data_IF_605223264982
#
_entry.id   IF_605223264982
#
_cell.length_a   1.000
_cell.length_b   1.000
_cell.length_c   1.000
_cell.angle_alpha   90.00
_cell.angle_beta   90.00
_cell.angle_gamma   90.00
#
_symmetry.space_group_name_H-M   'P 1'
#
loop_
_entity.id
_entity.type
_entity.pdbx_description
1 polymer ?
#
# COMPACT_ATOMS: atom_id res chain seq x y z
N UNK A 1 -0.68 -6.98 -21.80
CA UNK A 1 -0.81 -5.74 -21.88
C UNK A 1 0.19 -4.84 -21.24
N UNK A 2 1.24 -4.36 -21.37
CA UNK A 2 1.56 -3.61 -20.52
C UNK A 2 1.14 -2.06 -20.53
N UNK A 3 0.33 -1.24 -19.85
CA UNK A 3 -0.38 -0.18 -20.07
C UNK A 3 0.48 1.12 -20.80
N UNK A 4 0.20 1.51 -22.08
CA UNK A 4 0.67 2.55 -22.94
C UNK A 4 1.06 3.72 -22.05
N UNK A 5 -0.15 4.46 -21.07
CA UNK A 5 -0.20 5.53 -20.55
C UNK A 5 0.64 5.16 -19.00
N UNK A 6 1.96 5.71 -19.08
CA UNK A 6 2.83 5.90 -18.05
C UNK A 6 1.90 6.77 -16.93
N UNK A 7 1.73 5.68 -15.64
CA UNK A 7 1.76 5.92 -14.78
C UNK A 7 2.15 6.98 -13.73
N UNK A 8 2.03 8.12 -12.88
CA UNK A 8 2.74 8.91 -12.17
C UNK A 8 2.98 8.01 -10.96
N UNK A 9 4.33 8.16 -10.08
CA UNK A 9 4.70 7.10 -9.16
C UNK A 9 3.87 7.37 -8.25
N UNK A 10 3.05 8.31 -7.58
CA UNK A 10 1.89 8.25 -6.91
C UNK A 10 0.89 7.55 -7.05
N UNK A 11 0.33 6.97 -8.33
CA UNK A 11 -0.74 6.53 -8.61
C UNK A 11 -0.33 4.83 -8.65
N UNK A 12 0.99 4.71 -8.79
CA UNK A 12 1.46 3.37 -8.77
C UNK A 12 1.70 2.85 -7.40
N UNK A 13 2.32 3.84 -5.75
CA UNK A 13 2.18 3.57 -4.79
C UNK A 13 0.64 3.64 -3.95
N UNK A 14 -0.18 4.07 -4.77
CA UNK A 14 -1.92 4.08 -3.82
C UNK A 14 -2.34 2.57 -4.55
N UNK A 15 -1.67 1.69 -6.15
CA UNK A 15 -2.01 0.59 -6.47
C UNK A 15 -1.11 0.09 -5.86
N UNK A 16 -0.62 0.10 -4.67
CA UNK A 16 0.08 -1.43 -3.98
C UNK A 16 -0.94 -1.02 -2.95
N UNK A 17 -0.85 0.09 -2.19
CA UNK A 17 -2.46 0.35 -0.97
C UNK A 17 -3.45 -0.09 -1.31
N UNK A 18 -4.03 -0.26 -2.54
CA UNK A 18 -5.07 -0.73 -3.00
C UNK A 18 -5.01 -2.70 -3.22
N UNK A 19 -3.51 -2.85 -3.46
CA UNK A 19 -3.56 -4.53 -3.35
C UNK A 19 -3.31 -4.67 -2.11
N UNK A 20 -2.69 -3.99 -1.17
CA UNK A 20 -2.75 -4.50 0.27
C UNK A 20 -3.87 -4.28 0.64
N UNK A 21 -4.91 -3.52 0.78
CA UNK A 21 -6.11 -3.65 1.24
C UNK A 21 -6.83 -4.75 0.59
N UNK A 22 -7.12 -5.17 -0.40
CA UNK A 22 -7.83 -6.75 -1.09
C UNK A 22 -6.67 -8.40 -0.55
N UNK A 23 -6.10 -7.59 -0.36
CA UNK A 23 -4.72 -9.30 0.17
C UNK A 23 -5.87 -9.41 1.64
N UNK A 24 -4.87 -8.00 2.41
CA UNK A 24 -5.48 -8.70 3.41
C UNK A 24 -7.11 -9.04 3.75
N UNK A 25 -7.98 -8.21 3.01
CA UNK A 25 -9.34 -8.90 2.72
C UNK A 25 -9.66 -10.01 2.72
N UNK A 26 -8.75 -11.04 1.54
CA UNK A 26 -8.80 -11.63 1.61
C UNK A 26 -8.39 -13.03 2.48
N UNK A 27 -6.90 -12.65 3.06
CA UNK A 27 -6.02 -13.19 4.09
C UNK A 27 -6.98 -13.31 5.36
N UNK A 28 -7.49 -12.26 5.84
CA UNK A 28 -8.18 -12.44 7.41
C UNK A 28 -9.44 -13.33 6.87
N UNK A 29 -10.08 -13.38 5.70
CA UNK A 29 -11.27 -14.34 5.64
C UNK A 29 -10.94 -15.47 5.79
N UNK A 30 -9.84 -16.28 5.48
CA UNK A 30 -9.63 -17.33 5.53
C UNK A 30 -8.67 -17.51 6.72
N UNK A 31 -7.82 -16.69 7.40
CA UNK A 31 -7.52 -17.16 8.56
C UNK A 31 -8.48 -16.99 9.78
N UNK A 32 -9.54 -16.47 9.34
CA UNK A 32 -10.80 -16.99 11.10
C UNK A 32 -10.35 -16.71 12.26
N UNK A 33 -9.44 -15.19 12.42
CA UNK A 33 -8.82 -14.81 13.85
C UNK A 33 -9.20 -13.61 13.92
N UNK A 34 -9.36 -12.76 15.27
CA UNK A 34 -9.38 -12.07 15.83
C UNK A 34 -7.93 -11.10 15.73
N UNK A 35 -7.78 -9.97 15.03
CA UNK A 35 -6.80 -9.08 15.14
C UNK A 35 -7.15 -7.66 16.14
N UNK A 36 -6.72 -7.11 17.45
CA UNK A 36 -6.94 -6.11 18.05
C UNK A 36 -6.22 -4.89 17.10
N UNK A 37 -5.40 -5.13 16.66
CA UNK A 37 -4.91 -3.94 15.92
C UNK A 37 -3.78 -4.47 14.33
N UNK A 38 -4.37 -4.21 13.49
CA UNK A 38 -3.75 -3.91 11.94
C UNK A 38 -3.31 -2.71 11.80
N UNK A 39 -2.11 -2.32 11.42
CA UNK A 39 -1.28 -1.23 10.66
C UNK A 39 -0.74 -1.31 9.28
N UNK A 40 -0.88 -0.84 7.90
CA UNK A 40 -0.66 -0.77 7.28
C UNK A 40 0.47 0.56 6.77
N UNK A 41 2.20 0.15 6.34
CA UNK A 41 2.66 1.61 6.47
C UNK A 41 2.93 1.61 4.56
N UNK A 42 3.20 3.01 4.75
CA UNK A 42 3.57 3.45 3.60
C UNK A 42 4.53 4.71 3.85
N UNK A 43 5.42 4.81 3.08
CA UNK A 43 6.46 6.17 2.80
C UNK A 43 5.84 6.73 1.83
N UNK A 44 4.23 7.13 1.35
CA UNK A 44 3.78 8.22 0.45
C UNK A 44 3.27 9.04 1.67
N UNK A 45 3.34 9.50 1.82
CA UNK A 45 2.61 11.10 2.22
C UNK A 45 1.78 11.42 1.05
N UNK A 46 1.93 11.30 0.05
CA UNK A 46 0.57 11.36 -0.83
C UNK A 46 -0.66 10.70 -0.91
N UNK A 47 -0.22 9.04 -0.68
CA UNK A 47 -0.94 8.31 -0.58
C UNK A 47 -2.17 8.03 0.58
N UNK A 48 -0.52 8.57 1.78
CA UNK A 48 -1.81 8.50 2.77
C UNK A 48 -2.51 10.14 2.96
N UNK A 49 -2.42 11.36 2.21
CA UNK A 49 -2.94 12.20 2.05
C UNK A 49 -4.47 11.81 1.45
N UNK A 50 -4.16 10.95 0.26
CA UNK A 50 -5.31 10.56 -0.26
C UNK A 50 -6.42 9.54 0.30
N UNK A 51 -5.53 8.78 1.45
CA UNK A 51 -6.69 7.74 1.37
C UNK A 51 -7.33 8.44 2.46
N UNK A 52 -6.42 9.38 3.18
CA UNK A 52 -8.02 10.24 4.35
C UNK A 52 -8.61 11.58 3.97
N UNK A 53 -8.59 11.67 2.67
CA UNK A 53 -9.14 12.42 1.45
C UNK A 53 -10.53 11.58 1.11
N UNK A 54 -11.71 12.63 0.88
CA UNK A 54 -12.98 12.03 0.78
C UNK A 54 -13.00 11.80 -0.58
N UNK A 55 -13.56 10.76 -1.65
CA UNK A 55 -13.15 10.31 -2.55
C UNK A 55 -13.80 11.12 -3.50
N UNK A 56 -15.18 11.97 -3.06
CA UNK A 56 -15.32 13.10 -4.23
C UNK A 56 -14.63 14.57 -4.90
N UNK A 57 -13.84 14.75 -4.04
CA UNK A 57 -12.66 15.47 -4.15
C UNK A 57 -11.59 15.41 -4.66
N UNK A 58 -11.28 13.90 -5.06
CA UNK A 58 -10.21 13.02 -5.57
C UNK A 58 -10.88 13.14 -7.15
N UNK A 59 -9.64 12.77 -8.18
CA UNK A 59 -9.78 12.48 -9.21
C UNK A 59 -10.44 10.80 -9.90
N UNK A 60 -11.30 10.56 -10.94
CA UNK A 60 -11.86 9.52 -10.67
C UNK A 60 -11.04 8.02 -10.51
N UNK A 61 -9.72 8.05 -10.87
CA UNK A 61 -8.95 7.05 -10.80
C UNK A 61 -8.64 6.56 -9.22
N UNK A 62 -8.19 7.69 -8.97
CA UNK A 62 -8.07 7.96 -7.04
C UNK A 62 -9.08 7.90 -6.51
N UNK A 63 -9.50 8.64 -6.27
CA UNK A 63 -11.43 8.02 -6.14
C UNK A 63 -11.88 6.74 -5.93
N UNK A 64 -11.78 6.31 -6.90
CA UNK A 64 -12.55 4.66 -6.89
C UNK A 64 -11.41 3.96 -6.23
N UNK A 65 -10.30 3.83 -6.26
CA UNK A 65 -9.04 3.50 -5.22
C UNK A 65 -9.37 3.75 -3.97
N UNK A 66 -9.35 5.16 -3.52
CA UNK A 66 -9.28 5.33 -2.03
C UNK A 66 -11.02 4.81 -1.49
N UNK A 67 -12.18 4.59 -2.44
CA UNK A 67 -13.01 4.52 -1.63
C UNK A 67 -13.15 2.85 -1.47
N UNK A 68 -12.42 1.97 -2.26
CA UNK A 68 -12.72 0.77 -2.29
C UNK A 68 -11.44 0.40 -0.42
N UNK A 69 -10.59 1.23 -1.03
CA UNK A 69 -9.67 1.02 0.38
C UNK A 69 -9.93 1.36 1.61
N UNK A 70 -10.80 2.75 1.43
CA UNK A 70 -11.79 2.96 2.99
C UNK A 70 -12.80 2.19 3.29
N UNK A 71 -13.28 1.14 2.67
CA UNK A 71 -14.48 0.53 2.64
C UNK A 71 -13.41 -0.92 3.70
N UNK A 72 -12.30 -1.42 2.56
CA UNK A 72 -11.58 -2.52 2.82
C UNK A 72 -11.05 -2.84 4.60
N UNK A 73 -10.69 -1.24 4.71
CA UNK A 73 -9.39 -0.66 5.99
C UNK A 73 -10.25 -0.07 7.15
N UNK A 74 -11.20 -0.14 7.20
CA UNK A 74 -12.19 0.69 8.62
C UNK A 74 -11.82 0.61 9.32
N UNK A 75 -11.08 -0.57 9.87
CA UNK A 75 -10.34 -0.82 11.06
C UNK A 75 -8.94 -1.09 11.42
N UNK A 76 -8.42 -0.66 10.01
CA UNK A 76 -6.31 -0.54 9.61
C UNK A 76 -6.60 0.88 9.97
N UNK A 77 -5.36 0.74 10.85
CA UNK A 77 -4.17 2.02 10.77
C UNK A 77 -3.45 2.20 9.86
N UNK A 78 -3.25 3.62 9.05
CA UNK A 78 -2.75 3.99 8.09
C UNK A 78 -1.58 4.68 8.45
N UNK A 79 -0.07 4.32 8.24
CA UNK A 79 0.58 5.22 9.07
C UNK A 79 2.19 5.26 8.06
N UNK A 80 2.83 6.36 8.44
CA UNK A 80 3.73 6.42 7.34
C UNK A 80 5.04 6.12 8.39
N UNK A 81 5.86 5.44 7.03
CA UNK A 81 7.42 4.91 7.23
C UNK A 81 8.53 5.60 6.61
N UNK A 82 9.40 5.96 7.27
CA UNK A 82 10.55 6.70 6.16
C UNK A 82 10.73 5.31 5.28
N UNK A 83 11.20 6.05 3.93
CA UNK A 83 11.65 5.13 2.62
C UNK A 83 12.96 4.08 3.05
N UNK A 84 13.57 5.04 3.95
CA UNK A 84 14.89 4.27 4.28
C UNK A 84 14.57 3.04 5.48
N UNK A 85 13.57 2.88 5.80
CA UNK A 85 12.79 1.67 6.78
C UNK A 85 12.15 0.93 6.32
N UNK A 86 11.48 1.15 4.92
CA UNK A 86 10.70 0.61 4.70
C UNK A 86 11.31 -0.35 3.70
N UNK A 87 10.98 -1.72 4.20
CA UNK A 87 11.89 -3.52 3.25
C UNK A 87 10.90 -2.96 2.01
N UNK A 88 9.53 -2.72 1.73
CA UNK A 88 9.03 -3.23 0.97
C UNK A 88 9.60 -2.21 -0.20
N UNK A 89 10.09 -1.43 -0.28
CA UNK A 89 10.89 -0.35 -1.24
C UNK A 89 11.98 -0.81 -2.33
N UNK A 90 12.23 -1.83 -1.37
CA UNK A 90 13.74 -2.44 -2.40
C UNK A 90 13.05 -3.53 -2.78
N UNK A 91 12.18 -4.56 -2.91
CA UNK A 91 11.62 -5.55 -3.34
C UNK A 91 10.18 -4.82 -4.50
N UNK A 92 9.81 -3.96 -4.55
CA UNK A 92 9.41 -2.96 -5.09
C UNK A 92 9.94 -2.24 -6.83
N UNK A 93 11.45 -2.06 -6.19
CA UNK A 93 12.35 -1.42 -7.31
C UNK A 93 12.95 -2.20 -8.13
N UNK A 94 12.77 -3.67 -7.95
CA UNK A 94 13.50 -4.78 -8.20
C UNK A 94 14.70 -4.53 -7.59
N UNK A 95 15.34 -5.69 -7.12
CA UNK A 95 16.90 -5.88 -6.60
C UNK A 95 17.61 -7.20 -6.83
N UNK A 96 18.50 -7.16 -6.97
CA UNK A 96 19.48 -8.47 -7.28
C UNK A 96 19.54 -9.37 -6.08
N UNK A 97 20.14 -10.97 -5.95
CA UNK A 97 19.90 -11.92 -4.86
C UNK A 97 20.39 -10.96 -3.55
N UNK A 98 22.05 -10.39 -3.95
CA UNK A 98 22.93 -10.06 -2.88
C UNK A 98 22.44 -8.55 -2.66
N UNK A 99 21.76 -7.87 -2.99
CA UNK A 99 21.35 -6.81 -2.81
C UNK A 99 20.20 -7.17 -1.79
N UNK A 100 19.16 -8.01 -2.18
CA UNK A 100 17.75 -8.71 -1.01
C UNK A 100 18.47 -9.34 0.54
N UNK A 101 19.40 -10.10 -0.16
CA UNK A 101 20.09 -10.60 1.35
C UNK A 101 21.05 -9.60 2.53
N UNK A 102 21.73 -8.35 1.87
CA UNK A 102 21.85 -7.34 2.53
C UNK A 102 20.71 -6.36 3.06
N UNK A 103 19.62 -6.64 2.22
CA UNK A 103 18.46 -5.77 2.44
C UNK A 103 17.62 -5.47 3.85
N UNK A 104 16.99 -4.70 4.15
CA UNK A 104 16.12 -4.46 5.91
C UNK A 104 15.14 -5.79 5.34
N UNK A 105 14.83 -6.28 4.55
CA UNK A 105 13.36 -6.84 4.41
C UNK A 105 13.23 -8.05 5.09
N UNK A 106 14.75 -8.95 5.27
CA UNK A 106 14.77 -9.98 6.30
C UNK A 106 14.29 -9.48 7.81
N UNK A 107 15.17 -8.37 7.98
CA UNK A 107 15.56 -7.60 9.77
C UNK A 107 14.56 -7.16 9.80
N UNK A 108 13.52 -6.67 9.23
CA UNK A 108 12.40 -5.66 9.88
C UNK A 108 13.10 -4.14 10.09
#
# INVERSE_FOLDING_TARGET
VAPLKTKSLPRLELSAAHLLSKLWSRVASILNRHFEKITFWTDSEIVLHWIKTHPSSLQTFVANRVSEIQELTDKVYWRHVPTKQNPADQVSRGCNVDELNNSIWFGG
#
